data_IF_076122118580
#
_entry.id   IF_076122118580
#
_cell.length_a   1.000
_cell.length_b   1.000
_cell.length_c   1.000
_cell.angle_alpha   90.00
_cell.angle_beta   90.00
_cell.angle_gamma   90.00
#
_symmetry.space_group_name_H-M   'P 1'
#
loop_
_entity.id
_entity.type
_entity.pdbx_description
1 polymer ?
#
# COMPACT_ATOMS: atom_id res chain seq x y z
N UNK A 1 -5.21 -9.56 -9.31
CA UNK A 1 -6.40 -9.04 -9.58
C UNK A 1 -7.05 -9.14 -10.69
N UNK A 2 -7.86 -9.52 -11.34
CA UNK A 2 -9.03 -9.55 -11.90
C UNK A 2 -9.64 -7.99 -12.18
N UNK A 3 -10.41 -8.13 -13.31
CA UNK A 3 -11.30 -6.73 -13.76
C UNK A 3 -12.00 -6.51 -12.43
N UNK A 4 -12.11 -5.49 -11.73
CA UNK A 4 -12.82 -4.78 -10.93
C UNK A 4 -13.65 -3.28 -11.21
N UNK A 5 -15.10 -3.41 -10.95
CA UNK A 5 -15.88 -2.77 -11.15
C UNK A 5 -15.80 -1.26 -10.24
N UNK A 6 -16.15 -0.33 -10.53
CA UNK A 6 -15.97 0.79 -9.62
C UNK A 6 -17.07 0.28 -8.64
N UNK A 7 -16.59 0.79 -7.06
CA UNK A 7 -17.11 0.41 -6.13
C UNK A 7 -17.41 -1.15 -5.32
N UNK A 8 -16.55 -1.50 -6.47
CA UNK A 8 -16.42 -3.12 -5.70
C UNK A 8 -14.73 -2.80 -5.12
N UNK A 9 -14.46 -4.06 -4.12
CA UNK A 9 -13.45 -4.01 -3.57
C UNK A 9 -12.67 -5.85 -4.08
N UNK A 10 -11.88 -5.70 -4.17
CA UNK A 10 -11.14 -7.34 -4.20
C UNK A 10 -10.00 -7.41 -3.31
N UNK A 11 -10.34 -8.53 -2.40
CA UNK A 11 -9.17 -9.18 -1.87
C UNK A 11 -8.35 -10.42 -2.05
N UNK A 12 -7.03 -10.40 -2.22
CA UNK A 12 -5.97 -11.05 -2.46
C UNK A 12 -5.62 -11.14 -0.70
N UNK A 13 -5.47 -12.81 -1.11
CA UNK A 13 -4.40 -13.54 0.56
C UNK A 13 -2.87 -14.07 -0.25
N UNK A 14 -1.96 -12.91 0.07
CA UNK A 14 -0.82 -13.70 0.23
C UNK A 14 0.03 -14.37 1.48
N UNK A 15 0.09 -15.41 1.05
CA UNK A 15 1.05 -16.67 2.42
C UNK A 15 2.55 -16.24 2.41
N UNK A 16 3.28 -15.55 3.59
CA UNK A 16 4.15 -15.76 4.19
C UNK A 16 4.69 -16.73 4.46
N UNK A 17 5.71 -16.95 4.55
CA UNK A 17 6.20 -18.53 5.13
C UNK A 17 7.76 -18.47 5.42
N UNK A 18 8.25 -18.67 6.73
CA UNK A 18 9.35 -18.94 6.89
C UNK A 18 9.90 -20.08 7.14
N UNK A 19 10.21 -20.26 6.02
CA UNK A 19 11.40 -21.74 6.32
C UNK A 19 12.48 -21.94 6.63
N UNK A 20 13.07 -20.83 7.51
CA UNK A 20 14.36 -21.05 8.67
C UNK A 20 14.62 -21.10 9.50
N UNK A 21 15.37 -21.63 10.05
CA UNK A 21 15.55 -21.93 11.87
C UNK A 21 15.87 -20.92 12.39
N UNK A 22 15.70 -20.08 12.11
CA UNK A 22 15.32 -18.41 13.26
C UNK A 22 14.31 -17.91 12.65
N UNK A 23 13.66 -16.99 13.65
CA UNK A 23 12.41 -15.15 13.20
C UNK A 23 12.98 -14.84 12.46
N UNK A 24 12.29 -14.34 11.63
CA UNK A 24 12.24 -13.29 10.74
C UNK A 24 11.11 -12.13 10.59
N UNK A 25 11.84 -10.78 10.82
CA UNK A 25 11.04 -9.94 10.78
C UNK A 25 10.65 -9.40 9.16
N UNK A 26 9.37 -8.95 9.15
CA UNK A 26 9.03 -8.65 7.12
C UNK A 26 8.39 -7.20 7.66
N UNK A 27 8.05 -6.80 6.44
CA UNK A 27 7.52 -5.25 6.71
C UNK A 27 7.24 -5.02 4.79
N UNK A 28 6.23 -4.15 4.79
CA UNK A 28 5.53 -3.79 3.40
C UNK A 28 6.16 -2.78 3.60
N UNK A 29 6.98 -2.46 1.99
CA UNK A 29 7.40 -1.21 1.68
C UNK A 29 6.71 -0.67 0.62
N UNK A 30 5.89 0.53 0.95
CA UNK A 30 5.26 1.19 -0.01
C UNK A 30 6.15 2.28 -0.74
N UNK A 31 6.53 2.35 -1.87
CA UNK A 31 6.87 3.49 -2.32
C UNK A 31 6.38 4.84 -2.29
N UNK A 32 6.16 5.45 -1.38
CA UNK A 32 5.87 7.15 -1.62
C UNK A 32 6.55 8.09 -2.81
N UNK A 33 6.57 8.60 -3.63
CA UNK A 33 7.59 9.29 -4.30
C UNK A 33 7.07 10.35 -3.85
N UNK A 34 8.30 10.55 -2.91
CA UNK A 34 8.92 12.40 -2.62
C UNK A 34 8.73 12.72 -3.64
N UNK A 35 7.83 14.44 -2.76
CA UNK A 35 7.76 15.16 -4.29
C UNK A 35 8.78 16.43 -3.37
N UNK A 36 10.25 15.97 -4.18
CA UNK A 36 11.04 16.86 -3.65
C UNK A 36 10.60 18.43 -3.92
N UNK A 37 9.57 18.84 -4.49
CA UNK A 37 8.93 20.34 -4.50
C UNK A 37 8.54 20.36 -3.30
N UNK A 38 8.09 20.05 -2.57
CA UNK A 38 7.81 20.41 -0.96
C UNK A 38 9.00 21.14 -0.13
N UNK A 39 9.88 20.65 -0.26
CA UNK A 39 11.00 21.03 0.99
C UNK A 39 11.50 22.85 1.13
N UNK A 40 10.91 23.37 -0.47
CA UNK A 40 11.74 24.83 -1.26
C UNK A 40 10.71 25.46 -1.20
N UNK A 41 9.24 24.58 -0.98
CA UNK A 41 8.03 25.52 -1.45
C UNK A 41 7.64 26.07 -0.19
N UNK A 42 7.09 27.67 -0.41
CA UNK A 42 6.51 29.41 0.71
C UNK A 42 4.99 28.23 1.30
N UNK A 43 4.75 28.95 1.92
CA UNK A 43 3.45 28.16 3.06
C UNK A 43 2.57 27.94 2.69
N UNK A 44 1.87 29.12 1.59
CA UNK A 44 0.76 29.88 0.92
C UNK A 44 0.57 28.50 -0.28
N UNK A 45 1.33 28.21 -0.90
CA UNK A 45 1.72 27.22 -1.94
C UNK A 45 1.55 25.77 -1.75
N UNK A 46 2.42 25.44 -0.57
CA UNK A 46 1.58 24.06 -0.34
C UNK A 46 0.30 23.78 0.68
N UNK A 47 -0.47 24.89 0.90
CA UNK A 47 -1.44 24.92 1.28
C UNK A 47 -2.48 24.53 0.05
N UNK A 48 -2.19 24.97 -1.07
CA UNK A 48 -2.93 24.98 -2.35
C UNK A 48 -3.01 23.85 -2.92
N UNK A 49 -1.43 23.36 -2.92
CA UNK A 49 -1.16 22.46 -3.47
C UNK A 49 -1.56 20.67 -2.82
N UNK A 50 -1.92 21.32 -1.54
CA UNK A 50 -2.69 20.46 -0.81
C UNK A 50 -3.49 19.47 -1.25
N UNK A 51 -4.28 20.89 -0.60
CA UNK A 51 -5.60 21.51 -1.47
C UNK A 51 -6.10 20.59 -2.91
N UNK A 52 -5.35 20.94 -3.88
CA UNK A 52 -5.50 20.44 -5.28
C UNK A 52 -5.22 18.68 -5.30
N UNK A 53 -3.88 18.64 -4.28
CA UNK A 53 -3.74 17.32 -4.29
C UNK A 53 -4.71 16.30 -3.32
N UNK A 54 -5.70 16.22 -3.79
CA UNK A 54 -6.33 15.23 -2.66
C UNK A 54 -5.72 14.47 -3.09
N UNK A 55 -5.53 13.33 -1.85
CA UNK A 55 -4.59 12.48 -1.59
C UNK A 55 -5.06 11.33 -2.94
N UNK A 56 -4.45 10.74 -3.19
CA UNK A 56 -4.64 9.51 -4.43
C UNK A 56 -5.31 8.75 -3.66
N UNK A 57 -6.67 8.15 -4.07
CA UNK A 57 -7.07 7.32 -2.94
C UNK A 57 -6.49 6.10 -2.76
N UNK A 58 -6.05 5.47 -1.86
CA UNK A 58 -4.99 4.23 -1.98
C UNK A 58 -5.90 3.29 -2.80
N UNK A 59 -5.42 2.91 -3.25
CA UNK A 59 -6.17 2.27 -4.65
C UNK A 59 -5.64 0.41 -3.86
N UNK A 60 -4.64 0.53 -3.43
CA UNK A 60 -4.51 -0.81 -2.87
C UNK A 60 -4.36 -0.72 -0.80
N UNK A 61 -4.69 -1.71 -0.31
CA UNK A 61 -4.63 -1.50 1.04
C UNK A 61 -4.23 -3.02 1.68
N UNK A 62 -2.84 -2.71 2.07
CA UNK A 62 -2.10 -4.36 3.05
C UNK A 62 -2.19 -4.64 4.04
N UNK A 63 -2.85 -5.41 4.78
CA UNK A 63 -2.80 -5.68 6.17
C UNK A 63 -2.33 -7.06 6.44
N UNK A 64 -1.40 -7.23 7.35
CA UNK A 64 -0.28 -6.58 8.07
C UNK A 64 0.71 -6.26 7.26
N UNK A 65 0.69 -4.77 7.55
CA UNK A 65 1.92 -4.12 7.47
C UNK A 65 3.70 -4.44 7.29
N UNK A 66 3.49 -5.42 8.48
CA UNK A 66 5.01 -5.71 9.04
C UNK A 66 3.99 -6.81 10.53
N UNK A 67 5.60 -7.61 10.40
CA UNK A 67 5.25 -8.73 11.86
C UNK A 67 6.52 -9.76 11.49
N UNK A 68 6.92 -10.49 12.45
CA UNK A 68 7.53 -11.09 12.80
C UNK A 68 7.15 -12.76 12.52
N UNK A 69 7.82 -13.67 11.54
CA UNK A 69 7.48 -15.12 11.58
C UNK A 69 8.97 -15.83 12.36
N UNK A 70 7.95 -16.91 13.08
CA UNK A 70 9.08 -17.70 14.01
C UNK A 70 9.30 -18.67 12.47
N UNK A 71 10.19 -19.39 13.12
CA UNK A 71 10.95 -21.26 12.00
C UNK A 71 9.59 -22.02 12.17
N UNK A 72 9.14 -22.36 10.52
CA UNK A 72 8.62 -22.91 10.30
C UNK A 72 6.71 -22.14 10.11
N UNK A 73 6.41 -20.84 10.98
CA UNK A 73 5.52 -20.28 11.12
C UNK A 73 5.08 -20.00 8.88
N UNK A 74 3.65 -19.91 9.50
CA UNK A 74 2.95 -18.46 7.99
C UNK A 74 2.22 -17.97 8.32
N UNK A 75 2.14 -16.81 7.50
CA UNK A 75 1.01 -15.89 7.98
C UNK A 75 0.23 -15.06 6.68
N UNK A 76 -0.77 -15.01 6.73
CA UNK A 76 -1.60 -14.52 5.93
C UNK A 76 -1.61 -12.86 5.38
N UNK A 77 -0.97 -12.53 4.50
CA UNK A 77 -1.32 -10.90 4.23
C UNK A 77 -2.53 -10.48 3.21
N UNK A 78 -3.62 -9.95 3.94
CA UNK A 78 -4.33 -9.82 2.65
C UNK A 78 -4.15 -8.15 2.07
N UNK A 79 -4.08 -8.37 0.69
CA UNK A 79 -4.06 -7.13 0.06
C UNK A 79 -5.60 -6.77 -0.74
N UNK A 80 -6.47 -5.58 -0.48
CA UNK A 80 -7.19 -4.93 -0.49
C UNK A 80 -7.24 -3.83 -1.76
N UNK A 81 -7.69 -4.45 -2.86
CA UNK A 81 -7.64 -3.29 -4.23
C UNK A 81 -9.24 -2.54 -4.14
N UNK A 82 -9.08 -1.40 -4.05
CA UNK A 82 -10.40 -0.73 -3.72
C UNK A 82 -10.04 0.29 -5.04
N UNK A 83 -10.35 0.22 -6.45
CA UNK A 83 -10.62 1.31 -7.28
C UNK A 83 -11.85 2.45 -6.86
N UNK A 84 -11.72 3.54 -7.45
CA UNK A 84 -12.51 4.72 -6.77
C UNK A 84 -12.98 5.12 -8.01
N UNK A 85 -11.82 5.08 -8.95
CA UNK A 85 -12.05 5.79 -10.42
C UNK A 85 -11.50 4.50 -11.03
N UNK A 86 -12.03 4.63 -12.51
CA UNK A 86 -11.85 3.71 -13.70
C UNK A 86 -9.77 4.15 -13.95
N UNK A 87 -9.54 3.25 -13.50
CA UNK A 87 -7.63 3.25 -14.26
C UNK A 87 -7.21 1.89 -14.27
N UNK A 88 -6.79 1.85 -15.56
CA UNK A 88 -6.11 0.62 -16.06
C UNK A 88 -4.61 0.66 -15.33
N UNK A 89 -4.34 -0.39 -14.80
CA UNK A 89 -2.80 0.00 -13.93
C UNK A 89 -1.78 -1.42 -15.27
N UNK A 90 -1.09 -0.74 -15.82
CA UNK A 90 -0.12 -1.85 -16.69
C UNK A 90 0.80 -2.30 -15.87
#
# INVERSE_FOLDING_TARGET
FATVQCGQCLVETVQFSNPLQVPCEWFVHSHKPVNKLEKHMPKYLRRKLHAELKPKTRIFEIQPMSGVLDPGERSNVQVKFMPKEEVSFK
#
